data_IF_944905021551
#
_entry.id   IF_944905021551
#
_cell.length_a   1.000
_cell.length_b   1.000
_cell.length_c   1.000
_cell.angle_alpha   90.00
_cell.angle_beta   90.00
_cell.angle_gamma   90.00
#
_symmetry.space_group_name_H-M   'P 1'
#
loop_
_entity.id
_entity.type
_entity.pdbx_description
1 polymer ?
#
# COMPACT_ATOMS: atom_id res chain seq x y z
N UNK A 1 -0.09 -3.34 47.73
CA UNK A 1 -0.74 -2.53 46.47
C UNK A 1 -1.33 -3.22 45.20
N UNK A 2 -2.61 -2.80 44.89
CA UNK A 2 -3.23 -3.15 43.90
C UNK A 2 -3.10 -1.41 42.99
N UNK A 3 -2.25 -2.79 41.71
CA UNK A 3 -1.84 -1.96 40.38
C UNK A 3 -2.53 -2.53 39.39
N UNK A 4 -3.44 -0.91 38.68
CA UNK A 4 -4.27 -1.04 37.88
C UNK A 4 -3.67 -1.48 36.09
N UNK A 5 -3.96 -2.36 35.46
CA UNK A 5 -4.02 -2.91 35.21
C UNK A 5 -3.99 -2.81 33.18
N UNK A 6 -3.35 -2.62 32.22
CA UNK A 6 -4.16 -2.11 30.84
C UNK A 6 -3.72 -3.31 29.81
N UNK A 7 -4.45 -3.99 28.98
CA UNK A 7 -4.20 -4.66 27.32
C UNK A 7 -3.33 -4.06 26.56
N UNK A 8 -2.32 -4.65 26.39
CA UNK A 8 -1.53 -4.20 24.91
C UNK A 8 -2.19 -4.55 23.57
N UNK A 9 -2.42 -3.89 22.60
CA UNK A 9 -2.73 -4.49 21.50
C UNK A 9 -2.01 -5.90 20.84
N UNK A 10 -1.09 -6.58 21.43
CA UNK A 10 -0.66 -7.68 21.25
C UNK A 10 -1.59 -9.12 22.00
N UNK A 11 -2.59 -8.48 22.99
CA UNK A 11 -3.29 -9.17 23.95
C UNK A 11 -2.88 -9.45 25.19
N UNK A 12 -1.53 -8.69 26.02
CA UNK A 12 -0.82 -9.27 27.20
C UNK A 12 -1.73 -8.06 27.85
N UNK A 13 -1.52 -8.65 28.94
CA UNK A 13 -1.84 -7.87 29.61
C UNK A 13 -1.02 -7.16 30.94
N UNK A 14 -0.76 -5.86 30.95
CA UNK A 14 0.81 -5.05 31.58
C UNK A 14 0.14 -3.66 32.92
N UNK A 15 1.05 -3.61 33.07
CA UNK A 15 0.24 -2.18 34.58
C UNK A 15 0.43 -1.01 33.31
N UNK A 16 -0.24 -0.24 34.07
CA UNK A 16 -0.96 0.86 32.77
C UNK A 16 0.24 1.95 33.10
N UNK A 17 1.35 1.72 33.68
CA UNK A 17 2.41 2.65 33.63
C UNK A 17 3.61 1.84 32.58
N UNK A 18 3.78 0.25 32.79
CA UNK A 18 4.55 -0.06 31.59
C UNK A 18 4.56 -0.28 30.17
N UNK A 19 4.99 0.23 29.32
CA UNK A 19 5.48 -0.14 28.12
C UNK A 19 5.37 -2.20 27.94
N UNK A 20 4.88 -2.49 26.93
CA UNK A 20 4.90 -3.81 26.75
C UNK A 20 5.93 -4.19 25.84
N UNK A 21 6.89 -4.84 25.78
CA UNK A 21 7.85 -5.48 24.93
C UNK A 21 7.45 -5.54 23.62
N UNK A 22 6.51 -5.68 23.44
CA UNK A 22 5.27 -6.20 22.27
C UNK A 22 5.35 -4.46 21.46
N UNK A 23 5.86 -3.66 21.72
CA UNK A 23 5.90 -2.19 21.23
C UNK A 23 7.38 -1.89 21.23
N UNK A 24 8.22 -2.33 21.94
CA UNK A 24 9.61 -1.68 21.90
C UNK A 24 10.13 -2.36 19.85
N UNK A 25 8.89 -3.03 18.69
CA UNK A 25 9.27 -3.49 17.74
C UNK A 25 9.84 -2.11 16.97
N UNK A 26 10.62 -1.50 16.76
CA UNK A 26 11.15 -0.70 15.50
C UNK A 26 10.71 -1.50 14.28
N UNK A 27 9.74 -1.38 13.56
CA UNK A 27 9.22 -1.48 12.52
C UNK A 27 11.18 -1.48 11.69
N UNK A 28 11.93 -2.44 11.69
CA UNK A 28 12.57 -1.95 10.61
C UNK A 28 12.39 -1.72 9.03
N UNK A 29 12.56 -0.28 8.77
CA UNK A 29 12.26 0.20 7.78
C UNK A 29 13.62 0.11 6.76
N UNK A 30 12.80 -0.47 5.57
CA UNK A 30 13.91 -0.63 4.21
C UNK A 30 14.07 0.68 4.03
N UNK A 31 15.98 1.31 4.24
CA UNK A 31 15.87 2.38 3.94
C UNK A 31 15.98 2.51 2.33
N UNK A 32 16.25 1.82 1.41
CA UNK A 32 16.02 1.74 -0.29
C UNK A 32 14.35 1.91 -0.83
N UNK A 33 13.64 0.97 0.04
CA UNK A 33 12.11 1.60 -0.14
C UNK A 33 11.78 2.98 0.26
N UNK A 34 12.05 3.11 1.60
CA UNK A 34 11.78 4.42 2.01
C UNK A 34 12.53 5.36 1.02
N UNK A 35 13.77 5.47 0.97
CA UNK A 35 14.35 6.59 -0.41
C UNK A 35 13.10 6.72 -1.97
N UNK A 36 13.43 5.33 -2.26
CA UNK A 36 12.38 5.51 -3.67
C UNK A 36 11.29 6.09 -3.06
N UNK A 37 9.84 5.72 -2.34
CA UNK A 37 8.41 5.98 -2.60
C UNK A 37 8.76 7.84 -2.06
N UNK A 38 10.02 8.25 -1.48
CA UNK A 38 10.20 9.50 -0.96
C UNK A 38 10.81 9.89 -2.11
N UNK A 39 11.03 9.30 -3.54
CA UNK A 39 11.80 10.31 -4.34
C UNK A 39 10.77 11.03 -5.56
N UNK A 40 11.33 12.34 -6.23
CA UNK A 40 10.79 13.03 -7.31
C UNK A 40 9.96 12.03 -8.12
N UNK A 41 10.39 11.21 -9.17
CA UNK A 41 10.34 10.30 -9.99
C UNK A 41 9.50 9.75 -9.29
N UNK A 42 9.03 9.37 -8.33
CA UNK A 42 7.75 8.60 -7.54
C UNK A 42 6.73 9.44 -7.76
N UNK A 43 6.96 10.05 -6.79
CA UNK A 43 5.87 11.33 -6.54
C UNK A 43 5.20 11.64 -7.83
N UNK A 44 6.17 12.14 -8.58
CA UNK A 44 5.76 12.88 -9.68
C UNK A 44 5.14 11.82 -10.85
N UNK A 45 5.20 10.65 -10.98
CA UNK A 45 4.51 9.03 -11.24
C UNK A 45 2.95 9.07 -10.45
N UNK A 46 3.18 9.20 -9.44
CA UNK A 46 2.21 8.96 -8.71
C UNK A 46 0.78 10.18 -8.62
N UNK A 47 1.11 11.28 -8.84
CA UNK A 47 1.08 12.58 -8.50
C UNK A 47 0.04 12.66 -10.15
N UNK A 48 0.56 11.95 -11.54
CA UNK A 48 0.14 12.16 -12.82
C UNK A 48 -1.24 11.14 -12.67
N UNK A 49 -0.77 10.11 -12.34
CA UNK A 49 -1.73 9.01 -11.94
C UNK A 49 -3.11 9.36 -11.44
N UNK A 50 -2.55 9.23 -10.05
CA UNK A 50 -3.53 10.61 -9.35
C UNK A 50 -4.82 11.56 -10.03
N UNK A 51 -4.04 12.23 -10.99
CA UNK A 51 -4.74 13.34 -11.45
C UNK A 51 -5.65 12.83 -12.50
N UNK A 52 -5.78 11.63 -13.74
CA UNK A 52 -6.04 10.86 -14.31
C UNK A 52 -6.96 10.62 -13.82
N UNK A 53 -6.81 9.26 -12.78
CA UNK A 53 -7.83 8.50 -12.38
C UNK A 53 -7.99 8.82 -10.69
N UNK A 54 -8.92 9.84 -10.74
CA UNK A 54 -8.89 10.99 -9.24
C UNK A 54 -9.58 10.09 -8.21
N UNK A 55 -9.96 8.78 -8.60
CA UNK A 55 -10.69 7.78 -7.60
C UNK A 55 -9.88 6.03 -7.38
N UNK A 56 -10.59 5.39 -6.41
CA UNK A 56 -9.44 4.12 -6.57
C UNK A 56 -10.41 3.17 -7.33
N UNK A 57 -9.47 2.62 -8.31
CA UNK A 57 -9.65 1.97 -9.38
C UNK A 57 -10.15 0.84 -8.88
N UNK A 58 -9.92 0.02 -7.96
CA UNK A 58 -10.48 -1.36 -7.63
C UNK A 58 -11.52 -1.09 -6.52
N UNK A 59 -12.26 -0.22 -5.94
CA UNK A 59 -13.50 0.02 -5.31
C UNK A 59 -14.28 0.35 -6.70
N UNK A 60 -14.04 1.30 -7.79
CA UNK A 60 -15.01 1.98 -8.63
C UNK A 60 -15.52 0.18 -9.52
N UNK A 61 -14.12 -0.76 -9.92
CA UNK A 61 -14.32 -1.63 -10.75
C UNK A 61 -15.31 -2.68 -9.81
N UNK A 62 -15.10 -3.16 -8.42
CA UNK A 62 -15.80 -4.37 -7.76
C UNK A 62 -17.51 -3.54 -7.53
N UNK A 63 -17.64 -2.28 -6.68
CA UNK A 63 -18.07 -2.46 -6.01
C UNK A 63 -19.11 -0.48 -6.73
N UNK A 64 -18.83 0.00 -7.84
CA UNK A 64 -18.77 1.25 -8.25
C UNK A 64 -19.01 1.98 -7.49
N UNK A 65 -18.17 2.47 -6.30
CA UNK A 65 -18.16 3.27 -5.26
C UNK A 65 -16.88 4.33 -5.62
N UNK A 66 -17.45 6.17 -5.48
CA UNK A 66 -16.22 6.90 -5.66
C UNK A 66 -15.60 6.86 -4.68
N UNK A 67 -14.08 6.62 -4.34
CA UNK A 67 -13.61 6.42 -3.60
C UNK A 67 -12.28 7.45 -3.96
N UNK A 68 -12.32 8.53 -3.05
CA UNK A 68 -11.38 9.75 -3.51
C UNK A 68 -10.48 10.33 -2.45
N UNK A 69 -10.63 9.96 -1.11
CA UNK A 69 -9.74 10.07 -0.16
C UNK A 69 -8.55 9.15 0.14
N UNK A 70 -7.49 9.92 0.33
CA UNK A 70 -6.30 9.55 1.07
C UNK A 70 -6.03 8.41 -0.11
N UNK A 71 -5.86 8.62 -1.54
CA UNK A 71 -5.10 7.81 -2.43
C UNK A 71 -3.80 7.65 -3.08
N UNK A 72 -3.51 6.19 -3.19
CA UNK A 72 -2.31 5.75 -3.21
C UNK A 72 -1.71 5.77 -4.42
N UNK A 73 -0.22 5.67 -4.83
CA UNK A 73 -0.14 4.58 -6.09
C UNK A 73 0.21 3.17 -5.40
N UNK A 74 -0.14 2.29 -5.74
CA UNK A 74 0.04 0.68 -5.93
C UNK A 74 0.55 0.23 -7.10
N UNK A 75 1.73 -0.62 -6.65
CA UNK A 75 2.28 -1.34 -7.65
C UNK A 75 1.64 -2.80 -7.91
N UNK A 76 1.07 -2.69 -9.20
CA UNK A 76 0.59 -4.24 -9.84
C UNK A 76 1.23 -4.97 -9.48
N UNK A 77 2.33 -5.18 -10.31
CA UNK A 77 3.71 -5.72 -10.06
C UNK A 77 4.52 -5.16 -9.09
N UNK A 78 4.52 -5.75 -7.65
CA UNK A 78 5.36 -5.03 -6.51
C UNK A 78 6.55 -4.72 -6.40
N UNK A 79 7.48 -4.08 -6.35
CA UNK A 79 8.78 -3.18 -6.18
C UNK A 79 9.47 -4.14 -5.76
N UNK A 80 9.38 -4.94 -5.17
CA UNK A 80 10.25 -6.28 -4.11
C UNK A 80 10.42 -7.59 -5.19
N UNK A 81 9.66 -7.71 -5.94
CA UNK A 81 9.46 -8.88 -6.97
C UNK A 81 10.35 -8.20 -8.63
N UNK A 82 9.43 -6.83 -8.65
CA UNK A 82 9.65 -6.15 -10.42
C UNK A 82 10.09 -5.24 -9.75
N UNK A 83 11.46 -4.59 -9.50
CA UNK A 83 12.02 -3.30 -9.26
C UNK A 83 12.70 -2.84 -10.46
N UNK A 84 12.72 -3.62 -11.63
CA UNK A 84 12.83 -2.74 -13.07
C UNK A 84 11.56 -1.73 -13.69
N UNK A 85 10.42 -2.58 -13.08
CA UNK A 85 9.17 -1.61 -13.47
C UNK A 85 8.55 -1.27 -12.29
N UNK A 86 9.18 -0.25 -11.35
CA UNK A 86 9.10 0.44 -10.27
C UNK A 86 8.31 1.79 -11.00
N UNK A 87 9.20 2.51 -11.62
CA UNK A 87 8.74 3.74 -12.63
C UNK A 87 7.87 3.65 -13.45
N UNK A 88 7.08 2.32 -14.08
CA UNK A 88 6.26 2.24 -15.05
C UNK A 88 5.15 2.54 -14.79
N UNK A 89 4.62 3.54 -15.94
CA UNK A 89 3.44 4.04 -15.60
C UNK A 89 1.98 3.01 -15.81
N UNK A 90 2.03 1.63 -16.13
CA UNK A 90 1.15 0.77 -16.67
C UNK A 90 1.04 0.00 -15.66
N UNK A 91 2.39 0.27 -14.47
CA UNK A 91 2.20 -0.52 -13.37
C UNK A 91 1.94 -0.09 -12.00
N UNK A 92 1.33 1.00 -12.35
CA UNK A 92 1.09 1.71 -11.04
C UNK A 92 -0.45 1.96 -10.86
N UNK A 93 -1.42 1.62 -10.15
CA UNK A 93 -3.16 1.77 -9.82
C UNK A 93 -2.88 2.71 -8.97
N UNK A 94 -4.02 3.34 -9.11
CA UNK A 94 -4.27 4.74 -7.84
C UNK A 94 -5.61 3.53 -7.12
N UNK A 95 -5.21 3.84 -5.84
CA UNK A 95 -6.07 2.60 -4.71
C UNK A 95 -6.23 3.50 -3.64
N UNK A 96 -7.65 3.77 -2.88
CA UNK A 96 -7.77 3.81 -1.29
C UNK A 96 -6.29 3.30 -0.70
N UNK A 97 -6.45 3.88 0.69
CA UNK A 97 -5.62 2.79 1.62
C UNK A 97 -6.14 1.80 2.11
N UNK A 98 -6.88 1.96 2.07
CA UNK A 98 -8.04 0.68 2.31
C UNK A 98 -7.12 -0.69 1.52
N UNK A 99 -7.98 -0.49 -0.11
CA UNK A 99 -7.53 -1.24 -0.56
C UNK A 99 -5.75 -1.45 -0.82
N UNK A 100 -5.02 -0.55 -1.08
CA UNK A 100 -3.67 -0.97 -1.01
C UNK A 100 -2.89 -1.66 0.13
N UNK A 101 -3.31 -1.60 1.34
CA UNK A 101 -2.98 -2.32 2.37
C UNK A 101 -3.46 -3.57 2.31
N UNK A 102 -4.91 -4.18 1.99
CA UNK A 102 -5.08 -5.35 1.67
C UNK A 102 -4.81 -6.28 0.51
N UNK A 103 -3.81 -5.46 -0.47
CA UNK A 103 -3.22 -5.82 -1.61
C UNK A 103 -2.15 -6.19 -1.14
N UNK A 104 -1.60 -5.87 -0.05
CA UNK A 104 -0.04 -5.46 0.00
C UNK A 104 0.90 -5.82 -0.96
N UNK A 105 1.77 -6.25 -1.03
CA UNK A 105 2.86 -7.21 -2.25
C UNK A 105 2.76 -8.25 -2.98
N UNK A 106 1.41 -8.78 -2.83
CA UNK A 106 0.60 -9.65 -3.48
C UNK A 106 0.93 -10.21 -4.71
N UNK A 107 0.76 -8.94 -5.69
CA UNK A 107 0.84 -8.81 -6.86
C UNK A 107 -0.23 -9.97 -7.70
N UNK A 108 -1.38 -9.51 -6.79
CA UNK A 108 -2.71 -9.80 -7.32
C UNK A 108 -3.83 -8.86 -7.93
N UNK A 109 -4.46 -9.26 -8.73
CA UNK A 109 -5.26 -8.08 -9.48
C UNK A 109 -6.31 -8.91 -9.55
N UNK A 110 -6.90 -8.68 -8.33
CA UNK A 110 -8.31 -9.21 -8.39
C UNK A 110 -9.97 -8.01 -8.25
N UNK A 111 -9.62 -7.04 -9.52
CA UNK A 111 -10.62 -6.29 -10.50
C UNK A 111 -10.08 -6.13 -11.32
N UNK A 112 -11.14 -5.19 -12.44
CA UNK A 112 -11.38 -5.22 -14.08
C UNK A 112 -10.05 -4.17 -13.78
N UNK A 113 -9.20 -3.99 -14.74
CA UNK A 113 -8.28 -3.01 -15.59
C UNK A 113 -8.86 -2.73 -16.74
N UNK A 114 -7.57 -2.30 -17.98
CA UNK A 114 -7.85 -1.89 -19.32
C UNK A 114 -7.38 -3.10 -20.07
N UNK A 115 -7.28 -3.23 -20.97
CA UNK A 115 -6.57 -4.42 -21.41
C UNK A 115 -5.00 -4.21 -21.78
N UNK A 116 -5.15 -3.37 -21.88
CA UNK A 116 -3.19 -2.48 -22.00
C UNK A 116 -2.80 -2.84 -20.67
N UNK A 117 -3.38 -2.59 -19.47
CA UNK A 117 -2.94 -2.95 -18.41
C UNK A 117 -2.89 -4.30 -18.24
N UNK A 118 -3.69 -5.62 -18.13
CA UNK A 118 -3.63 -6.95 -18.32
C UNK A 118 -2.82 -7.25 -18.69
N UNK A 119 -1.92 -7.38 -20.58
CA UNK A 119 -1.53 -7.09 -21.51
C UNK A 119 0.42 -6.94 -20.49
N UNK A 120 0.05 -5.99 -20.88
CA UNK A 120 1.30 -5.40 -19.58
C UNK A 120 2.14 -6.43 -18.60
N UNK A 121 0.70 -6.26 -17.32
CA UNK A 121 0.58 -7.60 -16.30
C UNK A 121 1.20 -8.75 -16.96
N UNK A 122 0.28 -9.44 -18.00
CA UNK A 122 0.71 -11.07 -18.54
C UNK A 122 2.18 -10.94 -19.20
N UNK A 123 2.71 -9.89 -20.05
CA UNK A 123 3.93 -10.06 -20.56
C UNK A 123 4.79 -10.11 -19.63
N UNK A 124 5.09 -9.43 -18.42
CA UNK A 124 5.63 -8.82 -17.36
C UNK A 124 5.92 -9.78 -16.28
N UNK A 125 5.09 -10.45 -15.95
CA UNK A 125 5.23 -11.40 -14.70
C UNK A 125 5.26 -12.46 -14.54
#
# INVERSE_FOLDING_TARGET
MNFIKKYCSCGKIIRLNEICSCKNYTRKIDKDKSRFYSSYAWKKLRNMRVKEQPYCERCWSLHKLIVTDCLQGHHILSYKHYNHLKLDYLNVAVLCRTCNVQLGDSNVLDWKVSEEVREYVEVNR
#
